data_IF_136732227599
#
_entry.id   IF_136732227599
#
_cell.length_a   1.000
_cell.length_b   1.000
_cell.length_c   1.000
_cell.angle_alpha   90.00
_cell.angle_beta   90.00
_cell.angle_gamma   90.00
#
_symmetry.space_group_name_H-M   'P 1'
#
loop_
_entity.id
_entity.type
_entity.pdbx_description
1 polymer ?
#
# COMPACT_ATOMS: atom_id res chain seq x y z
N UNK A 1 -22.04 17.12 -33.61
CA UNK A 1 -20.72 17.43 -33.69
C UNK A 1 -20.18 17.22 -31.91
N UNK A 2 -20.30 15.90 -31.62
CA UNK A 2 -19.93 16.17 -29.94
C UNK A 2 -18.36 15.77 -29.79
N UNK A 3 -18.08 17.38 -29.46
CA UNK A 3 -16.60 17.57 -28.61
C UNK A 3 -16.08 16.46 -27.98
N UNK A 4 -15.38 16.25 -29.39
CA UNK A 4 -13.96 14.97 -29.51
C UNK A 4 -12.48 15.90 -28.76
N UNK A 5 -12.90 16.01 -27.60
CA UNK A 5 -11.19 16.64 -26.77
C UNK A 5 -11.83 16.02 -25.88
N UNK A 6 -12.05 14.96 -25.43
CA UNK A 6 -11.37 13.83 -24.52
C UNK A 6 -10.12 14.13 -24.18
N UNK A 7 -9.17 15.17 -23.44
CA UNK A 7 -8.60 15.28 -23.53
C UNK A 7 -7.72 13.59 -22.98
N UNK A 8 -6.38 13.55 -23.67
CA UNK A 8 -5.83 12.30 -22.70
C UNK A 8 -5.21 12.99 -21.87
N UNK A 9 -5.81 12.53 -20.83
CA UNK A 9 -5.18 12.58 -19.28
C UNK A 9 -4.18 11.76 -18.85
N UNK A 10 -3.33 12.64 -18.46
CA UNK A 10 -1.60 11.94 -18.34
C UNK A 10 -1.42 11.09 -17.64
N UNK A 11 -1.28 9.97 -17.36
CA UNK A 11 -0.81 8.77 -16.28
C UNK A 11 -0.52 9.62 -14.88
N UNK A 12 -0.42 10.19 -14.54
CA UNK A 12 -0.20 11.21 -13.73
C UNK A 12 -0.97 12.15 -12.84
N UNK A 13 -2.01 12.67 -14.10
CA UNK A 13 -3.10 13.21 -13.94
C UNK A 13 -4.39 12.24 -13.27
N UNK A 14 -4.33 11.19 -14.07
CA UNK A 14 -4.86 9.88 -13.48
C UNK A 14 -4.50 9.37 -12.25
N UNK A 15 -3.06 9.32 -12.12
CA UNK A 15 -2.97 8.95 -10.14
C UNK A 15 -2.89 9.77 -9.32
N UNK A 16 -3.03 10.65 -9.77
CA UNK A 16 -3.64 11.97 -8.70
C UNK A 16 -4.52 12.27 -8.36
N UNK A 17 -5.47 11.87 -9.47
CA UNK A 17 -6.85 12.01 -9.37
C UNK A 17 -7.62 10.30 -7.89
N UNK A 18 -7.22 9.44 -8.81
CA UNK A 18 -7.29 8.08 -7.92
C UNK A 18 -6.90 8.27 -6.42
N UNK A 19 -5.61 8.77 -6.27
CA UNK A 19 -5.49 8.89 -5.08
C UNK A 19 -5.67 10.07 -4.07
N UNK A 20 -6.44 10.87 -4.42
CA UNK A 20 -7.37 12.07 -4.03
C UNK A 20 -8.99 11.69 -3.90
N UNK A 21 -9.02 10.70 -4.58
CA UNK A 21 -10.48 10.00 -4.31
C UNK A 21 -9.86 8.83 -3.21
N UNK A 22 -9.03 7.97 -3.10
CA UNK A 22 -8.89 7.44 -2.14
C UNK A 22 -8.92 7.53 -0.96
N UNK A 23 -8.28 8.90 -0.78
CA UNK A 23 -8.34 10.02 0.67
C UNK A 23 -9.41 10.16 0.80
N UNK A 24 -10.27 10.86 0.05
CA UNK A 24 -11.13 11.24 0.48
C UNK A 24 -12.49 9.96 0.93
N UNK A 25 -11.95 8.81 0.49
CA UNK A 25 -12.86 7.85 1.10
C UNK A 25 -12.36 6.94 2.15
N UNK A 26 -11.49 7.90 2.73
CA UNK A 26 -10.91 7.55 4.34
C UNK A 26 -9.66 6.47 4.28
N UNK A 27 -9.09 6.41 2.76
CA UNK A 27 -7.95 5.49 2.13
C UNK A 27 -6.73 6.67 2.97
N UNK A 28 -5.91 6.08 4.01
CA UNK A 28 -4.89 6.86 4.44
C UNK A 28 -3.83 5.93 4.80
N UNK A 29 -2.73 5.02 3.42
CA UNK A 29 -1.57 4.25 3.78
C UNK A 29 -0.68 5.49 4.92
N UNK A 30 -0.28 4.68 5.83
CA UNK A 30 0.90 4.86 6.59
C UNK A 30 2.15 4.13 5.67
N UNK A 31 3.33 4.81 6.71
CA UNK A 31 4.59 4.48 6.58
C UNK A 31 4.74 3.11 7.04
N UNK A 32 5.48 2.68 6.48
CA UNK A 32 5.63 1.17 6.59
C UNK A 32 7.16 1.21 7.55
N UNK A 33 7.27 0.58 8.37
CA UNK A 33 8.58 -0.27 9.15
C UNK A 33 8.90 -1.11 9.91
N UNK A 34 9.99 -1.21 9.64
CA UNK A 34 10.40 -2.72 10.34
C UNK A 34 11.38 -2.78 11.41
N UNK A 35 11.24 -4.16 11.86
CA UNK A 35 12.18 -4.38 13.82
C UNK A 35 13.73 -4.75 12.67
N UNK A 36 14.37 -3.90 12.55
CA UNK A 36 16.03 -4.63 12.81
C UNK A 36 16.56 -5.63 13.42
N UNK A 37 17.45 -6.53 13.13
CA UNK A 37 17.30 -8.33 13.99
C UNK A 37 15.96 -8.83 14.44
N UNK A 38 16.10 -10.09 14.45
CA UNK A 38 15.54 -10.86 14.71
C UNK A 38 14.97 -11.28 16.12
N UNK A 39 13.90 -11.76 16.53
CA UNK A 39 13.68 -12.34 17.93
C UNK A 39 12.49 -12.91 17.83
N UNK A 40 12.65 -13.75 18.27
CA UNK A 40 11.39 -14.98 18.96
C UNK A 40 11.61 -15.23 20.20
N UNK A 41 10.77 -15.04 21.59
CA UNK A 41 10.47 -14.76 22.54
C UNK A 41 9.51 -15.23 23.11
N UNK A 42 9.41 -16.63 23.88
CA UNK A 42 8.52 -17.21 24.59
C UNK A 42 8.68 -16.71 26.32
N UNK A 43 7.49 -15.82 26.39
CA UNK A 43 7.30 -15.41 27.97
C UNK A 43 5.72 -15.39 28.17
N UNK A 44 5.53 -15.44 29.64
CA UNK A 44 4.12 -15.45 29.99
C UNK A 44 3.05 -16.06 28.95
N UNK A 45 3.46 -17.42 28.53
CA UNK A 45 2.57 -17.98 27.29
C UNK A 45 1.94 -17.40 25.65
N UNK A 46 2.71 -15.91 25.95
CA UNK A 46 2.91 -15.27 24.61
C UNK A 46 4.10 -15.81 23.87
N UNK A 47 4.19 -15.35 22.20
CA UNK A 47 4.85 -15.41 21.49
C UNK A 47 5.29 -14.22 21.10
N UNK A 48 6.46 -13.59 21.20
CA UNK A 48 6.90 -12.20 20.33
C UNK A 48 7.65 -12.63 19.01
N UNK A 49 7.40 -12.02 18.08
CA UNK A 49 8.50 -12.62 16.66
C UNK A 49 8.25 -11.59 16.03
N UNK A 50 9.47 -11.22 15.34
CA UNK A 50 9.74 -10.78 14.25
C UNK A 50 10.81 -10.63 13.62
N UNK A 51 10.69 -11.18 12.47
CA UNK A 51 11.96 -10.62 11.44
C UNK A 51 12.33 -9.08 10.61
N UNK A 52 12.88 -9.23 9.93
CA UNK A 52 12.97 -8.06 8.74
C UNK A 52 11.90 -8.17 8.02
N UNK A 53 11.28 -9.07 7.40
CA UNK A 53 10.25 -9.39 6.77
C UNK A 53 9.18 -8.77 6.87
N UNK A 54 8.78 -8.60 8.09
CA UNK A 54 8.05 -8.14 8.91
C UNK A 54 7.41 -6.99 8.96
N UNK A 55 6.35 -6.35 8.37
CA UNK A 55 5.83 -4.79 8.23
C UNK A 55 4.95 -4.01 8.75
N UNK A 56 5.36 -3.28 9.49
CA UNK A 56 4.29 -2.62 10.58
C UNK A 56 3.76 -1.57 10.37
N UNK A 57 3.01 -0.42 11.10
CA UNK A 57 2.65 1.04 11.32
C UNK A 57 3.72 0.90 12.47
N UNK A 58 4.40 2.59 12.89
CA UNK A 58 4.94 2.96 13.65
C UNK A 58 4.71 2.68 15.03
N UNK A 59 3.53 2.83 15.43
CA UNK A 59 3.15 2.53 16.67
C UNK A 59 2.84 0.63 17.25
N UNK A 60 3.11 -0.09 15.90
CA UNK A 60 2.76 -1.12 16.24
C UNK A 60 4.27 -1.74 16.38
N UNK A 61 4.92 -1.36 15.88
CA UNK A 61 6.62 -1.50 15.26
C UNK A 61 7.04 -1.32 16.91
N UNK A 62 6.90 0.08 17.11
CA UNK A 62 7.42 0.40 18.85
C UNK A 62 7.12 0.06 19.79
N UNK A 63 5.82 -0.56 19.38
CA UNK A 63 5.08 -1.64 20.95
C UNK A 63 5.65 -3.14 21.02
N UNK A 64 5.77 -3.54 19.98
CA UNK A 64 6.17 -4.68 20.06
C UNK A 64 7.65 -4.83 20.32
N UNK A 65 8.44 -4.19 19.78
CA UNK A 65 9.90 -3.68 20.08
C UNK A 65 10.18 -3.84 21.68
N UNK A 66 9.46 -2.86 21.97
CA UNK A 66 9.61 -1.96 23.61
C UNK A 66 8.69 -3.62 24.44
N UNK A 67 8.03 -4.57 24.23
CA UNK A 67 7.75 -5.45 24.84
C UNK A 67 8.71 -6.59 24.56
N UNK A 68 9.40 -6.85 23.59
CA UNK A 68 10.72 -7.65 23.36
C UNK A 68 11.79 -7.17 24.37
N UNK A 69 12.11 -6.09 23.77
CA UNK A 69 13.54 -5.29 24.57
C UNK A 69 13.55 -5.63 26.08
N UNK A 70 12.20 -6.04 27.00
CA UNK A 70 12.27 -6.39 28.68
C UNK A 70 12.98 -8.03 28.53
N UNK A 71 12.77 -8.97 27.89
CA UNK A 71 13.10 -10.07 27.47
C UNK A 71 14.76 -10.39 26.72
N UNK A 72 15.49 -9.11 26.60
CA UNK A 72 17.01 -9.37 25.53
C UNK A 72 17.56 -8.92 26.58
N UNK A 73 18.86 -9.63 26.49
CA UNK A 73 20.12 -9.51 27.13
C UNK A 73 20.38 -7.87 26.43
N UNK A 74 21.46 -7.84 27.35
CA UNK A 74 21.90 -5.73 27.01
C UNK A 74 22.50 -5.81 25.95
N UNK A 75 23.44 -6.46 25.23
CA UNK A 75 24.01 -6.76 24.31
C UNK A 75 23.02 -6.78 22.67
N UNK A 76 22.27 -7.61 23.04
CA UNK A 76 21.18 -7.60 21.95
C UNK A 76 20.31 -6.64 21.23
N UNK A 77 19.73 -5.64 22.52
CA UNK A 77 19.20 -4.62 22.52
C UNK A 77 19.87 -4.11 21.90
N UNK A 78 20.95 -3.37 21.90
CA UNK A 78 21.67 -2.60 20.50
C UNK A 78 21.61 -3.10 19.32
N UNK A 79 21.41 -4.23 18.80
CA UNK A 79 20.76 -4.83 17.33
C UNK A 79 19.51 -4.49 16.96
N UNK A 80 18.67 -3.99 17.50
CA UNK A 80 16.94 -3.93 17.96
C UNK A 80 16.93 -2.28 17.41
N UNK A 81 16.43 -2.16 16.50
CA UNK A 81 15.89 -0.68 16.21
C UNK A 81 14.73 -1.13 15.27
N UNK A 82 13.46 0.37 15.67
CA UNK A 82 12.50 0.25 14.74
C UNK A 82 13.06 1.14 13.40
N UNK A 83 12.93 0.81 12.16
CA UNK A 83 13.45 1.54 11.32
C UNK A 83 12.47 1.44 10.04
N UNK A 84 12.53 2.70 9.04
CA UNK A 84 11.49 3.16 8.02
C UNK A 84 11.68 1.75 6.67
N UNK A 85 10.77 1.22 6.35
CA UNK A 85 11.38 0.63 5.08
C UNK A 85 11.45 1.74 4.06
N UNK A 86 12.52 1.81 3.03
CA UNK A 86 12.72 2.86 1.62
C UNK A 86 11.39 2.15 0.73
N UNK A 87 10.38 2.79 0.23
CA UNK A 87 9.66 2.57 -0.90
C UNK A 87 10.06 1.64 -1.79
N UNK A 88 10.43 0.73 -1.97
CA UNK A 88 11.21 0.16 -2.79
C UNK A 88 10.36 -0.93 -3.46
N UNK A 89 9.40 -0.81 -4.59
CA UNK A 89 9.26 -1.58 -5.77
C UNK A 89 9.12 -3.36 -5.13
N UNK A 90 8.04 -3.17 -4.13
CA UNK A 90 7.59 -4.62 -3.74
C UNK A 90 6.79 -5.68 -5.03
N UNK A 91 6.08 -6.59 -4.53
CA UNK A 91 4.95 -7.65 -5.94
C UNK A 91 3.98 -7.30 -4.45
N UNK A 92 3.48 -6.98 -3.67
CA UNK A 92 2.41 -6.79 -2.99
C UNK A 92 2.15 -5.64 -1.79
N UNK A 93 0.38 -5.94 -1.94
CA UNK A 93 0.03 -4.69 -0.88
C UNK A 93 0.59 -5.27 0.41
N UNK A 94 0.34 -4.27 1.39
CA UNK A 94 1.25 -4.08 2.29
C UNK A 94 0.46 -3.50 3.70
N UNK A 95 -0.49 -4.61 4.49
CA UNK A 95 -0.68 -4.30 5.77
C UNK A 95 0.01 -4.10 6.72
N UNK A 96 0.00 -3.82 8.00
CA UNK A 96 0.47 -4.31 9.23
C UNK A 96 0.13 -5.11 9.90
N UNK A 97 1.23 -5.99 10.35
CA UNK A 97 0.85 -7.60 10.80
C UNK A 97 0.49 -7.34 12.41
N UNK A 98 -0.14 -6.35 12.73
CA UNK A 98 -0.52 -6.16 14.32
C UNK A 98 -2.18 -5.60 13.93
N UNK A 99 -1.84 -4.62 13.23
CA UNK A 99 -3.12 -3.67 13.48
C UNK A 99 -4.01 -4.03 12.02
N UNK A 100 -3.73 -4.67 10.89
CA UNK A 100 -3.91 -4.91 9.90
C UNK A 100 -4.10 -3.67 8.95
N UNK A 101 -3.86 -2.13 9.66
CA UNK A 101 -3.67 -0.91 8.62
C UNK A 101 -2.79 -1.27 7.70
N UNK A 102 -3.60 -0.65 6.75
CA UNK A 102 -3.13 -0.73 4.61
C UNK A 102 -1.59 0.61 5.06
N UNK A 103 -0.62 -0.05 4.39
CA UNK A 103 0.86 0.56 4.50
C UNK A 103 0.72 1.10 3.42
N UNK A 104 1.63 1.83 3.48
CA UNK A 104 2.15 3.28 2.28
C UNK A 104 2.93 2.33 1.10
N UNK A 105 3.34 1.86 -0.30
CA UNK A 105 4.21 1.31 -0.53
C UNK A 105 4.41 1.23 -2.57
N UNK A 106 5.16 0.53 -3.03
CA UNK A 106 5.36 1.45 -4.37
C UNK A 106 5.93 -0.07 -5.02
N UNK A 107 4.94 -0.45 -6.54
CA UNK A 107 5.28 -1.83 -7.11
C UNK A 107 6.16 -1.42 -7.82
N UNK A 108 6.97 -2.90 -7.87
CA UNK A 108 7.65 -3.01 -9.59
C UNK A 108 7.10 -3.84 -10.14
N UNK A 109 7.78 -4.47 -11.47
CA UNK A 109 7.18 -4.96 -12.34
C UNK A 109 6.04 -6.19 -12.27
N UNK A 110 6.92 -7.11 -11.52
CA UNK A 110 6.38 -8.47 -11.06
C UNK A 110 4.93 -7.96 -9.68
N UNK A 111 4.62 -7.01 -8.86
CA UNK A 111 3.75 -6.68 -8.10
C UNK A 111 2.70 -5.77 -9.42
N UNK A 112 3.05 -5.01 -10.58
CA UNK A 112 1.98 -4.39 -11.30
C UNK A 112 1.17 -5.51 -12.25
N UNK A 113 2.41 -6.70 -12.31
CA UNK A 113 1.45 -8.23 -13.13
C UNK A 113 0.16 -8.75 -12.21
N UNK A 114 1.37 -8.47 -10.92
CA UNK A 114 -0.11 -9.39 -9.87
C UNK A 114 -1.19 -8.73 -9.86
N UNK A 115 -1.25 -7.40 -9.57
CA UNK A 115 -2.11 -6.39 -9.69
C UNK A 115 -2.91 -6.65 -11.22
N UNK A 116 -2.70 -6.63 -12.03
CA UNK A 116 -3.57 -7.03 -13.24
C UNK A 116 -3.73 -8.23 -13.71
N UNK A 117 -3.36 -9.34 -13.26
CA UNK A 117 -3.67 -10.61 -12.95
C UNK A 117 -5.49 -10.57 -12.02
N UNK A 118 -5.04 -9.90 -10.76
CA UNK A 118 -6.04 -9.56 -9.97
C UNK A 118 -7.42 -8.66 -10.58
N UNK A 119 -7.03 -7.47 -10.89
CA UNK A 119 -7.92 -7.27 -12.15
C UNK A 119 -8.79 -7.70 -13.16
N UNK A 120 -8.38 -8.57 -13.72
CA UNK A 120 -8.61 -9.59 -14.83
C UNK A 120 -9.19 -10.56 -14.53
N UNK A 121 -9.01 -11.24 -13.11
CA UNK A 121 -10.13 -12.19 -12.45
C UNK A 121 -10.98 -11.59 -11.65
N UNK A 122 -10.96 -10.72 -11.40
CA UNK A 122 -12.12 -10.00 -10.39
C UNK A 122 -11.76 -8.41 -10.97
N UNK A 123 -12.69 -7.79 -11.94
CA UNK A 123 -13.02 -6.95 -12.58
C UNK A 123 -13.77 -5.54 -11.63
N UNK A 124 -13.43 -4.49 -11.80
CA UNK A 124 -13.51 -3.23 -10.62
C UNK A 124 -15.50 -3.56 -10.72
N UNK A 125 -15.78 -3.09 -9.59
CA UNK A 125 -17.25 -3.03 -9.28
C UNK A 125 -17.36 -1.85 -10.04
N UNK A 126 -19.32 -1.65 -9.68
CA UNK A 126 -19.87 -0.69 -10.73
C UNK A 126 -19.41 0.85 -10.09
N UNK A 127 -19.00 0.57 -8.67
CA UNK A 127 -19.38 1.84 -8.00
C UNK A 127 -17.27 1.25 -7.37
N UNK A 128 -16.57 2.39 -7.87
CA UNK A 128 -15.30 2.55 -7.48
C UNK A 128 -15.10 2.53 -5.99
N UNK A 129 -14.54 1.48 -5.25
CA UNK A 129 -14.10 1.24 -3.74
C UNK A 129 -13.17 2.39 -3.60
N UNK A 130 -12.59 3.11 -2.40
CA UNK A 130 -11.71 3.56 -2.09
C UNK A 130 -10.33 2.58 -2.32
N UNK A 131 -10.24 2.00 -1.66
CA UNK A 131 -9.27 0.89 -1.95
C UNK A 131 -8.38 0.43 -3.09
N UNK A 132 -9.52 0.27 -4.15
CA UNK A 132 -9.05 0.10 -5.70
C UNK A 132 -8.90 0.73 -6.45
N UNK A 133 -9.55 2.52 -6.28
CA UNK A 133 -8.38 3.60 -6.76
C UNK A 133 -7.09 3.57 -5.94
N UNK A 134 -6.65 3.46 -4.55
CA UNK A 134 -5.34 3.34 -4.53
C UNK A 134 -4.51 2.53 -5.30
N UNK A 135 -5.09 1.62 -5.30
CA UNK A 135 -4.03 -0.17 -5.72
C UNK A 135 -4.22 0.47 -7.43
N UNK A 136 -4.77 0.89 -8.05
CA UNK A 136 -4.60 1.36 -9.13
C UNK A 136 -3.95 2.41 -9.61
N UNK A 137 -3.95 3.76 -8.68
CA UNK A 137 -2.96 4.59 -8.67
C UNK A 137 -1.73 4.02 -8.43
N UNK A 138 -1.55 2.98 -7.43
CA UNK A 138 0.00 2.60 -7.50
C UNK A 138 0.71 1.66 -8.60
N UNK A 139 -0.28 1.16 -9.12
CA UNK A 139 -0.12 0.26 -10.61
C UNK A 139 0.32 1.53 -11.92
N UNK A 140 -0.22 3.08 -11.56
CA UNK A 140 0.07 3.73 -12.77
C UNK A 140 1.12 4.97 -12.77
N UNK A 141 1.68 4.86 -11.20
CA UNK A 141 2.67 5.32 -10.83
C UNK A 141 4.31 4.75 -11.18
N UNK A 142 4.16 3.23 -10.67
CA UNK A 142 4.92 1.84 -11.48
C UNK A 142 5.06 1.47 -12.77
N UNK A 143 3.90 1.61 -13.97
CA UNK A 143 3.62 1.24 -15.05
C UNK A 143 3.12 2.65 -15.84
N UNK A 144 3.59 3.68 -16.06
CA UNK A 144 2.71 4.95 -16.31
C UNK A 144 2.30 4.93 -18.03
N UNK A 145 3.01 3.64 -19.04
CA UNK A 145 3.20 3.73 -19.94
C UNK A 145 2.02 2.51 -20.29
N UNK A 146 2.16 1.24 -19.44
CA UNK A 146 1.14 0.14 -19.48
C UNK A 146 -0.37 0.56 -20.06
N UNK A 147 -0.44 0.00 -21.53
CA UNK A 147 -1.64 0.08 -21.94
C UNK A 147 -2.75 -0.35 -21.22
N UNK A 148 -2.90 -1.79 -20.45
CA UNK A 148 -3.25 -2.09 -20.10
C UNK A 148 -3.64 -1.36 -18.26
N UNK A 149 -2.92 -1.14 -17.91
CA UNK A 149 -3.19 0.26 -16.27
C UNK A 149 -3.73 1.10 -16.90
N UNK A 150 -3.57 1.89 -18.19
CA UNK A 150 -4.12 2.94 -18.46
C UNK A 150 -5.88 2.69 -18.53
N UNK A 151 -5.72 1.40 -19.30
CA UNK A 151 -7.39 0.63 -19.36
C UNK A 151 -8.19 1.09 -18.27
N UNK A 152 -7.66 0.11 -17.58
CA UNK A 152 -7.94 0.29 -15.89
C UNK A 152 -8.33 1.17 -15.32
N UNK A 153 -7.11 2.18 -15.29
CA UNK A 153 -7.35 3.50 -14.57
C UNK A 153 -8.68 3.91 -14.71
N UNK A 154 -8.58 4.01 -16.40
CA UNK A 154 -9.70 5.28 -17.30
C UNK A 154 -10.75 4.67 -17.07
N UNK A 155 -11.17 3.02 -16.76
CA UNK A 155 -12.30 2.68 -16.25
C UNK A 155 -12.92 3.33 -15.26
N UNK A 156 -11.91 2.61 -14.16
CA UNK A 156 -11.62 3.38 -12.18
C UNK A 156 -12.04 4.83 -12.59
N UNK A 157 -11.85 5.95 -13.13
CA UNK A 157 -12.31 7.40 -13.17
C UNK A 157 -13.54 7.50 -13.80
N UNK A 158 -14.06 6.95 -14.90
CA UNK A 158 -15.68 6.75 -15.27
C UNK A 158 -16.16 6.22 -13.76
N UNK A 159 -16.20 5.53 -13.07
CA UNK A 159 -16.44 4.82 -11.52
C UNK A 159 -16.51 5.58 -10.53
N UNK A 160 -15.77 6.83 -10.32
CA UNK A 160 -15.44 7.63 -9.65
C UNK A 160 -16.89 8.66 -9.07
N UNK A 161 -17.85 8.31 -8.03
CA UNK A 161 -18.96 8.71 -7.81
C UNK A 161 -19.04 10.09 -8.32
N UNK A 162 -20.24 10.70 -8.95
CA UNK A 162 -20.12 12.16 -9.03
C UNK A 162 -19.79 13.50 -8.00
N UNK A 163 -20.28 12.75 -7.02
CA UNK A 163 -19.87 14.12 -5.72
C UNK A 163 -18.61 14.11 -5.74
N UNK A 164 -17.76 13.20 -5.99
CA UNK A 164 -15.92 13.29 -5.87
C UNK A 164 -15.17 13.77 -7.12
N UNK A 165 -16.24 13.94 -8.35
CA UNK A 165 -15.43 15.00 -9.45
C UNK A 165 -15.51 16.35 -8.99
N UNK A 166 -14.36 16.72 -8.96
CA UNK A 166 -14.19 17.82 -8.77
C UNK A 166 -14.74 18.74 -10.29
N UNK A 167 -15.44 19.62 -10.10
CA UNK A 167 -16.24 20.68 -11.09
C UNK A 167 -14.79 21.49 -11.98
#
# INVERSE_FOLDING_TARGET
MADIAEKIMHARDMEMTLDSFARSGGIAPVRAYYISGEFHIVADGETLYSDEGHEYCLQCAEGLLRTALVHLSGDKRDEHRVSSTELHHEDTCKHCLICGALLDYALNDIGVASELDHYLMHPLSRDLRPGDAFHIARMLEAAPADRTVLRIARQALRQIPRVHRRN
#
